data_IF_523450935211
#
_entry.id   IF_523450935211
#
_cell.length_a   1.000
_cell.length_b   1.000
_cell.length_c   1.000
_cell.angle_alpha   90.00
_cell.angle_beta   90.00
_cell.angle_gamma   90.00
#
_symmetry.space_group_name_H-M   'P 1'
#
loop_
_entity.id
_entity.type
_entity.pdbx_description
1 polymer ?
#
# COMPACT_ATOMS: atom_id res chain seq x y z
N UNK A 1 -27.08 -45.41 54.82
CA UNK A 1 -27.13 -45.93 53.23
C UNK A 1 -26.44 -45.09 52.62
N UNK A 2 -24.82 -45.10 52.75
CA UNK A 2 -24.11 -45.85 52.18
C UNK A 2 -23.96 -46.05 50.80
N UNK A 3 -24.50 -44.35 49.75
CA UNK A 3 -24.46 -44.57 48.11
C UNK A 3 -23.23 -43.69 48.36
N UNK A 4 -22.41 -43.67 49.02
CA UNK A 4 -20.49 -42.55 48.76
C UNK A 4 -19.77 -42.80 48.72
N UNK A 5 -19.59 -44.90 48.20
CA UNK A 5 -18.45 -45.49 48.81
C UNK A 5 -18.34 -46.82 47.50
N UNK A 6 -19.00 -46.42 46.64
CA UNK A 6 -18.14 -47.14 45.14
C UNK A 6 -18.55 -46.29 43.89
N UNK A 7 -17.28 -46.46 43.12
CA UNK A 7 -16.99 -45.75 42.18
C UNK A 7 -15.74 -44.57 41.85
N UNK A 8 -14.95 -44.78 42.68
CA UNK A 8 -13.64 -44.49 43.23
C UNK A 8 -13.02 -45.35 42.54
N UNK A 9 -12.71 -45.62 40.83
CA UNK A 9 -11.12 -46.19 40.55
C UNK A 9 -11.21 -46.09 39.16
N UNK A 10 -10.81 -44.92 38.61
CA UNK A 10 -10.31 -45.32 37.61
C UNK A 10 -9.19 -45.28 37.39
N UNK A 11 -8.32 -46.21 37.04
CA UNK A 11 -7.21 -46.49 37.09
C UNK A 11 -6.48 -46.05 36.11
N UNK A 12 -4.99 -44.95 36.56
CA UNK A 12 -4.20 -44.53 35.75
C UNK A 12 -3.70 -44.96 34.36
N UNK A 13 -3.75 -46.52 34.39
CA UNK A 13 -2.35 -47.26 33.30
C UNK A 13 -3.74 -47.22 32.05
N UNK A 14 -5.18 -46.43 32.18
CA UNK A 14 -5.75 -46.23 30.51
C UNK A 14 -5.06 -45.30 30.27
N UNK A 15 -4.90 -43.61 30.96
CA UNK A 15 -4.35 -42.69 30.36
C UNK A 15 -3.21 -42.74 29.82
N UNK A 16 -2.21 -43.10 30.77
CA UNK A 16 -1.03 -43.53 29.62
C UNK A 16 -0.70 -44.37 28.65
N UNK A 17 -1.50 -45.10 28.57
CA UNK A 17 -1.88 -46.11 27.27
C UNK A 17 -2.50 -44.94 25.88
N UNK A 18 -3.24 -44.49 26.56
CA UNK A 18 -3.62 -43.26 25.04
C UNK A 18 -2.59 -42.52 25.24
N UNK A 19 -1.72 -41.99 25.77
CA UNK A 19 -0.77 -41.05 24.97
C UNK A 19 0.08 -41.19 24.98
N UNK A 20 1.12 -42.80 24.99
CA UNK A 20 1.73 -43.15 24.26
C UNK A 20 1.46 -43.78 22.85
N UNK A 21 0.15 -43.82 22.61
CA UNK A 21 -0.58 -44.19 20.96
C UNK A 21 -0.29 -43.33 20.07
N UNK A 22 -0.37 -41.88 20.46
CA UNK A 22 -0.21 -40.87 19.62
C UNK A 22 0.86 -39.89 19.21
N UNK A 23 2.27 -40.72 19.85
CA UNK A 23 3.67 -39.93 19.62
C UNK A 23 4.26 -41.47 18.69
N UNK A 24 3.95 -42.65 18.22
CA UNK A 24 4.76 -43.25 17.25
C UNK A 24 4.15 -43.13 15.82
N UNK A 25 4.11 -42.31 15.30
CA UNK A 25 3.99 -41.95 13.84
C UNK A 25 4.85 -41.03 13.13
N UNK A 26 6.35 -41.62 13.81
CA UNK A 26 7.13 -40.67 13.03
C UNK A 26 8.27 -41.90 12.06
N UNK A 27 7.75 -42.19 10.87
CA UNK A 27 8.87 -42.64 9.73
C UNK A 27 7.69 -42.23 8.75
N UNK A 28 8.41 -41.44 7.39
CA UNK A 28 9.65 -41.17 7.20
C UNK A 28 9.78 -39.63 5.71
N UNK A 29 9.99 -38.30 6.14
CA UNK A 29 10.82 -37.53 4.93
C UNK A 29 12.22 -37.50 5.78
N UNK A 30 13.11 -37.42 5.29
CA UNK A 30 14.67 -37.23 5.57
C UNK A 30 14.65 -35.65 5.54
N UNK A 31 15.47 -35.10 6.29
CA UNK A 31 15.28 -33.31 6.61
C UNK A 31 16.38 -33.31 6.08
N UNK A 32 16.04 -32.49 4.42
CA UNK A 32 16.88 -31.60 3.76
C UNK A 32 17.70 -30.20 4.93
N UNK A 33 18.66 -29.93 5.14
CA UNK A 33 18.36 -28.40 5.79
C UNK A 33 17.79 -27.51 5.35
N UNK A 34 16.94 -26.68 5.22
CA UNK A 34 15.62 -25.90 4.62
C UNK A 34 15.52 -24.43 6.14
N UNK A 35 17.41 -23.58 5.54
CA UNK A 35 16.57 -22.30 5.92
C UNK A 35 15.80 -21.86 6.89
N UNK A 36 15.18 -21.59 7.64
CA UNK A 36 14.76 -21.07 8.87
C UNK A 36 14.52 -19.79 8.52
N UNK A 37 14.85 -19.23 7.52
CA UNK A 37 14.24 -18.09 7.34
C UNK A 37 13.28 -17.57 6.80
N UNK A 38 11.87 -18.58 6.64
CA UNK A 38 10.83 -18.30 6.08
C UNK A 38 9.89 -18.72 6.12
N UNK A 39 9.63 -18.38 7.86
CA UNK A 39 8.67 -18.40 8.76
C UNK A 39 8.03 -17.22 9.19
N UNK A 40 8.65 -15.79 9.01
CA UNK A 40 7.90 -14.51 9.22
C UNK A 40 7.51 -13.73 7.90
N UNK A 41 6.11 -14.54 7.71
CA UNK A 41 5.58 -13.60 6.41
C UNK A 41 3.97 -13.62 7.37
N UNK A 42 4.43 -12.84 8.80
CA UNK A 42 3.29 -12.02 8.92
C UNK A 42 2.49 -11.10 8.93
N UNK A 43 1.06 -10.80 8.84
CA UNK A 43 0.12 -10.13 7.19
C UNK A 43 0.27 -9.09 7.33
N UNK A 44 1.39 -8.95 7.71
CA UNK A 44 1.95 -7.24 7.30
C UNK A 44 2.47 -7.38 5.85
N UNK A 45 3.09 -8.40 5.23
CA UNK A 45 3.48 -8.89 3.94
C UNK A 45 2.62 -8.07 3.21
N UNK A 46 0.86 -8.21 3.42
CA UNK A 46 -0.16 -8.00 2.39
C UNK A 46 -0.16 -7.03 2.00
N UNK A 47 0.10 -6.12 2.77
CA UNK A 47 -0.61 -4.74 2.62
C UNK A 47 0.40 -3.62 2.01
N UNK A 48 2.04 -3.83 2.29
CA UNK A 48 3.16 -3.10 1.60
C UNK A 48 3.06 -3.63 0.07
N UNK A 49 3.27 -2.67 -0.62
CA UNK A 49 4.20 -3.33 -2.08
C UNK A 49 5.78 -3.86 -1.44
N UNK A 50 6.46 -5.07 -2.78
CA UNK A 50 7.32 -5.86 -1.95
C UNK A 50 8.18 -5.24 -2.92
N UNK A 51 9.37 -5.01 -1.55
CA UNK A 51 10.48 -4.24 -2.33
C UNK A 51 11.47 -5.29 -2.80
N UNK A 52 12.37 -4.62 -3.78
CA UNK A 52 13.45 -5.04 -4.01
C UNK A 52 14.34 -5.06 -3.16
N UNK A 53 14.80 -6.08 -2.42
CA UNK A 53 16.12 -6.14 -1.27
C UNK A 53 17.28 -5.74 -1.65
N UNK A 54 17.65 -6.58 -2.86
CA UNK A 54 19.05 -6.22 -3.68
C UNK A 54 18.86 -5.11 -4.39
N UNK A 55 18.10 -3.93 -4.56
CA UNK A 55 18.16 -3.17 -5.17
C UNK A 55 19.34 -2.14 -4.43
N UNK A 56 20.42 -1.63 -5.67
CA UNK A 56 21.71 -0.51 -5.21
C UNK A 56 20.70 1.23 -5.12
N UNK A 57 20.52 0.93 -6.15
CA UNK A 57 19.69 2.29 -6.90
C UNK A 57 17.77 2.41 -5.61
N UNK A 58 17.48 3.71 -5.38
CA UNK A 58 16.16 4.50 -4.87
C UNK A 58 14.72 3.77 -6.14
N UNK A 59 15.42 3.80 -7.15
CA UNK A 59 14.45 3.70 -8.10
C UNK A 59 14.34 2.08 -8.70
N UNK A 60 15.30 1.04 -8.16
CA UNK A 60 15.40 -0.43 -7.82
C UNK A 60 14.56 -0.75 -6.89
N UNK A 61 14.23 -0.38 -5.58
CA UNK A 61 13.74 -0.69 -4.54
C UNK A 61 12.34 -1.19 -4.89
N UNK A 62 11.43 0.00 -5.55
CA UNK A 62 10.30 -0.44 -5.96
C UNK A 62 10.24 0.11 -7.21
N UNK A 63 10.68 -0.79 -8.54
CA UNK A 63 10.36 -0.55 -9.84
C UNK A 63 9.10 -0.14 -10.20
N UNK A 64 8.72 0.71 -11.46
CA UNK A 64 7.57 1.35 -12.44
C UNK A 64 6.93 -0.18 -12.25
N UNK A 65 7.66 -1.44 -12.87
CA UNK A 65 6.59 -2.22 -13.29
C UNK A 65 5.61 -2.89 -12.01
N UNK A 66 5.76 -2.55 -10.74
CA UNK A 66 4.77 -2.78 -9.81
C UNK A 66 3.57 -2.33 -10.41
N UNK A 67 3.39 -1.44 -11.25
CA UNK A 67 2.01 -0.31 -10.99
C UNK A 67 1.37 -0.67 -12.23
N UNK A 68 2.47 -1.49 -13.22
CA UNK A 68 1.55 -1.79 -14.46
C UNK A 68 2.01 -2.92 -15.21
N UNK A 69 1.07 -3.55 -16.21
CA UNK A 69 1.94 -4.74 -16.69
C UNK A 69 1.44 -4.46 -18.27
N UNK A 70 1.75 -5.00 -19.26
CA UNK A 70 2.22 -4.53 -20.74
C UNK A 70 0.91 -4.19 -21.27
N UNK A 71 0.32 -5.68 -21.26
CA UNK A 71 -1.29 -5.61 -20.98
C UNK A 71 -1.87 -4.16 -20.79
N UNK A 72 -2.06 -4.05 -19.53
CA UNK A 72 -2.79 -2.67 -19.33
C UNK A 72 -2.09 -1.51 -19.81
N UNK A 73 -1.24 -1.63 -20.42
CA UNK A 73 -0.61 0.02 -20.99
C UNK A 73 -1.52 -0.51 -22.83
N UNK A 74 -1.43 -1.84 -23.53
CA UNK A 74 -1.90 -1.73 -24.61
C UNK A 74 -3.09 -1.54 -24.76
N UNK A 75 -4.29 -1.84 -23.47
CA UNK A 75 -5.58 -1.59 -23.13
C UNK A 75 -5.46 -0.15 -23.28
N UNK A 76 -4.88 0.56 -21.84
CA UNK A 76 -5.64 1.71 -21.15
C UNK A 76 -4.36 2.87 -21.34
N UNK A 77 -3.23 2.57 -21.92
CA UNK A 77 -1.50 4.07 -22.70
C UNK A 77 -2.52 4.71 -23.35
N UNK A 78 -3.26 4.56 -24.26
CA UNK A 78 -3.84 6.09 -25.22
C UNK A 78 -4.78 6.64 -24.71
N UNK A 79 -5.24 5.76 -24.05
CA UNK A 79 -6.75 6.62 -23.49
C UNK A 79 -6.00 7.47 -21.98
N UNK A 80 -5.22 7.36 -21.22
CA UNK A 80 -4.03 8.35 -20.62
C UNK A 80 -3.91 9.14 -21.04
N UNK A 81 -2.96 8.99 -22.64
CA UNK A 81 -2.29 10.01 -23.13
C UNK A 81 -3.62 11.26 -23.46
N UNK A 82 -4.32 10.84 -24.26
CA UNK A 82 -5.37 11.46 -24.54
C UNK A 82 -6.43 12.41 -23.24
N UNK A 83 -6.38 11.87 -22.35
CA UNK A 83 -6.94 12.55 -21.18
C UNK A 83 -6.23 13.72 -20.59
N UNK A 84 -4.65 14.02 -21.13
CA UNK A 84 -3.69 14.89 -20.63
C UNK A 84 -3.74 15.52 -21.86
N UNK A 85 -4.19 15.56 -23.08
CA UNK A 85 -4.01 16.29 -24.38
C UNK A 85 -5.52 17.36 -23.78
N UNK A 86 -6.55 16.61 -23.55
CA UNK A 86 -7.81 17.27 -23.02
C UNK A 86 -7.78 18.41 -21.72
N UNK A 87 -7.15 17.58 -21.17
CA UNK A 87 -6.39 18.36 -19.91
C UNK A 87 -5.16 18.78 -19.46
N UNK A 88 -4.78 19.43 -20.70
CA UNK A 88 -3.23 20.39 -20.73
C UNK A 88 -2.86 21.22 -20.20
N UNK A 89 -4.02 21.99 -18.58
CA UNK A 89 -3.88 22.81 -17.82
C UNK A 89 -3.96 22.36 -16.42
N UNK A 90 -2.98 22.98 -15.37
CA UNK A 90 -3.36 22.91 -14.28
C UNK A 90 -4.64 23.07 -13.57
N UNK A 91 -5.16 24.20 -13.77
CA UNK A 91 -6.21 24.55 -13.74
C UNK A 91 -7.60 23.68 -13.56
N UNK A 92 -7.52 23.18 -15.07
CA UNK A 92 -8.50 21.83 -15.25
C UNK A 92 -8.37 20.80 -14.56
N UNK A 93 -7.41 20.61 -14.59
CA UNK A 93 -6.99 19.40 -13.38
C UNK A 93 -7.48 19.71 -11.96
N UNK A 94 -7.37 20.48 -11.22
CA UNK A 94 -7.42 21.51 -10.11
C UNK A 94 -9.29 21.31 -10.32
N UNK A 95 -9.82 21.65 -11.04
CA UNK A 95 -11.40 21.70 -11.07
C UNK A 95 -11.61 20.13 -11.20
N UNK A 96 -11.03 19.46 -11.79
CA UNK A 96 -11.49 18.00 -11.47
C UNK A 96 -11.36 16.94 -9.90
N UNK A 97 -11.38 18.31 -9.18
CA UNK A 97 -11.06 17.95 -7.56
C UNK A 97 -9.82 17.16 -7.23
N UNK A 98 -8.41 17.52 -8.33
CA UNK A 98 -7.42 16.87 -8.07
C UNK A 98 -6.66 17.00 -7.31
N UNK A 99 -5.87 16.73 -6.21
CA UNK A 99 -4.87 17.64 -5.15
C UNK A 99 -3.85 18.55 -5.73
N UNK A 100 -3.45 19.47 -5.33
CA UNK A 100 -2.46 20.47 -5.99
C UNK A 100 -1.12 19.84 -6.16
N UNK A 101 -1.32 19.06 -5.02
CA UNK A 101 0.31 18.14 -5.05
C UNK A 101 0.69 17.02 -6.00
N UNK A 102 -0.66 16.13 -6.51
CA UNK A 102 -0.57 15.26 -7.34
C UNK A 102 -0.81 16.03 -8.74
N UNK A 103 -1.46 16.93 -8.82
CA UNK A 103 -0.96 17.83 -10.10
C UNK A 103 -0.20 18.25 -10.40
N UNK A 104 0.80 19.19 -9.34
CA UNK A 104 2.44 19.29 -9.73
C UNK A 104 3.00 17.64 -10.11
N UNK A 105 2.64 17.13 -9.57
CA UNK A 105 3.44 15.51 -10.56
C UNK A 105 2.76 15.43 -11.87
N UNK A 106 1.43 15.68 -11.99
CA UNK A 106 1.16 15.41 -13.27
C UNK A 106 1.30 16.43 -14.38
N UNK A 107 1.93 17.92 -13.87
CA UNK A 107 2.72 19.15 -14.77
C UNK A 107 3.72 18.06 -15.75
N UNK A 108 4.46 17.09 -14.92
CA UNK A 108 5.59 16.55 -15.66
C UNK A 108 5.01 16.15 -17.02
N UNK A 109 3.86 15.39 -17.47
CA UNK A 109 3.35 14.40 -18.51
C UNK A 109 2.08 15.90 -19.18
N UNK A 110 1.53 16.96 -18.86
CA UNK A 110 0.84 17.17 -19.75
C UNK A 110 1.54 18.31 -21.05
N UNK A 111 2.69 18.56 -20.70
CA UNK A 111 2.82 19.60 -21.91
C UNK A 111 4.28 18.98 -23.08
N UNK A 112 5.04 17.82 -21.97
CA UNK A 112 5.78 16.98 -22.86
C UNK A 112 4.87 15.61 -23.85
N UNK A 113 5.00 15.73 -25.21
CA UNK A 113 4.85 14.40 -25.89
C UNK A 113 5.07 12.97 -25.04
N UNK A 114 4.96 12.58 -23.59
CA UNK A 114 5.49 11.52 -22.65
C UNK A 114 4.79 10.57 -23.36
N UNK A 115 5.47 8.99 -23.10
CA UNK A 115 5.53 7.65 -23.46
C UNK A 115 3.84 7.93 -23.00
N UNK A 116 2.86 6.47 -23.23
CA UNK A 116 1.55 6.08 -22.87
C UNK A 116 1.86 5.55 -21.63
N UNK A 117 3.01 4.80 -21.46
CA UNK A 117 3.39 4.15 -19.98
C UNK A 117 3.07 5.69 -18.62
N UNK A 118 4.35 6.64 -19.34
CA UNK A 118 4.45 7.80 -18.08
C UNK A 118 2.77 8.33 -17.85
N UNK A 119 1.94 8.70 -18.96
CA UNK A 119 0.67 8.92 -18.91
C UNK A 119 -0.22 8.09 -18.14
N UNK A 120 -0.23 6.62 -18.16
CA UNK A 120 -0.92 6.26 -17.53
C UNK A 120 -0.75 5.88 -16.00
N UNK A 121 0.89 5.80 -15.72
CA UNK A 121 1.52 6.09 -14.51
C UNK A 121 1.00 6.82 -13.19
N UNK A 122 0.54 8.06 -14.20
CA UNK A 122 0.35 9.56 -13.87
C UNK A 122 -1.10 9.49 -13.61
N UNK A 123 -1.71 9.74 -14.62
CA UNK A 123 -3.08 9.08 -14.68
C UNK A 123 -4.02 7.83 -13.49
N UNK A 124 -3.11 7.14 -12.87
CA UNK A 124 -3.20 6.05 -11.77
C UNK A 124 -2.89 6.34 -10.95
N UNK A 125 -1.78 7.28 -10.37
CA UNK A 125 -1.96 7.98 -9.39
C UNK A 125 -2.85 9.06 -8.83
N UNK A 126 -3.92 10.12 -9.83
CA UNK A 126 -4.47 10.76 -9.53
C UNK A 126 -5.56 10.18 -9.44
N UNK A 127 -6.21 9.29 -9.96
CA UNK A 127 -7.76 8.40 -9.84
C UNK A 127 -7.18 7.81 -8.25
N UNK A 128 -5.97 7.50 -8.06
CA UNK A 128 -5.68 6.51 -6.53
C UNK A 128 -5.84 7.41 -5.41
N UNK A 129 -5.36 9.04 -5.78
CA UNK A 129 -5.68 10.25 -5.00
C UNK A 129 -7.10 10.64 -4.35
N UNK A 130 -8.06 10.31 -5.47
CA UNK A 130 -9.35 10.84 -5.33
C UNK A 130 -10.21 9.64 -4.57
N UNK A 131 -9.45 8.27 -4.69
CA UNK A 131 -9.58 7.61 -3.77
C UNK A 131 -9.30 7.43 -2.41
N UNK A 132 -8.29 7.66 -2.26
CA UNK A 132 -7.26 8.66 -0.23
C UNK A 132 -8.46 9.12 0.06
N UNK A 133 -8.50 10.24 -0.68
CA UNK A 133 -9.03 11.40 -0.11
C UNK A 133 -11.05 11.19 0.29
N UNK A 134 -11.76 10.25 -0.60
CA UNK A 134 -12.99 9.37 -0.18
C UNK A 134 -12.96 8.86 1.08
N UNK A 135 -11.66 7.82 1.14
CA UNK A 135 -11.18 7.25 2.11
C UNK A 135 -11.37 7.36 3.18
N UNK A 136 -10.56 9.05 3.21
CA UNK A 136 -10.19 9.64 4.49
C UNK A 136 -11.27 10.49 4.85
N UNK A 137 -12.51 11.05 4.25
CA UNK A 137 -13.68 11.26 4.66
C UNK A 137 -14.34 10.77 4.74
N UNK A 138 -14.70 9.74 4.29
CA UNK A 138 -15.69 8.82 4.08
C UNK A 138 -15.17 7.84 4.51
N UNK A 139 -15.12 6.83 6.21
CA UNK A 139 -14.33 5.74 6.69
C UNK A 139 -15.22 4.45 6.19
N UNK A 140 -16.49 4.49 5.54
CA UNK A 140 -16.96 2.98 4.85
C UNK A 140 -17.57 2.76 3.70
N UNK A 141 -17.82 3.94 2.45
CA UNK A 141 -17.95 3.37 1.47
C UNK A 141 -17.39 4.63 0.48
N UNK A 142 -17.27 3.46 -0.44
CA UNK A 142 -16.67 4.44 -2.13
C UNK A 142 -17.65 4.72 -2.51
N UNK A 143 -17.44 6.26 -3.26
CA UNK A 143 -18.92 6.57 -4.46
C UNK A 143 -18.37 6.49 -5.47
N UNK A 144 -19.39 5.78 -6.78
CA UNK A 144 -18.91 5.64 -7.85
C UNK A 144 -18.98 7.22 -9.14
N UNK A 145 -19.75 8.27 -8.18
CA UNK A 145 -19.75 9.34 -9.13
C UNK A 145 -19.11 10.52 -9.05
N UNK A 146 -18.33 10.38 -8.38
CA UNK A 146 -16.92 11.13 -7.78
C UNK A 146 -15.75 10.90 -8.74
N UNK A 147 -15.96 9.34 -9.66
CA UNK A 147 -15.33 9.41 -10.89
C UNK A 147 -15.48 9.46 -12.33
N UNK A 148 -16.97 9.77 -12.32
CA UNK A 148 -17.55 10.45 -13.40
C UNK A 148 -16.59 11.21 -14.40
N UNK A 149 -15.74 11.91 -14.02
CA UNK A 149 -15.11 12.59 -14.70
C UNK A 149 -13.53 12.21 -15.18
N UNK A 150 -13.59 10.79 -14.94
CA UNK A 150 -12.20 10.12 -15.09
C UNK A 150 -12.13 8.99 -16.19
N UNK A 151 -11.30 8.30 -16.57
CA UNK A 151 -11.61 7.62 -17.65
C UNK A 151 -11.94 5.64 -17.25
N UNK A 152 -13.21 6.01 -17.20
CA UNK A 152 -14.01 4.44 -17.02
C UNK A 152 -13.76 3.25 -16.32
N UNK A 153 -12.21 2.49 -18.14
CA UNK A 153 -11.48 1.90 -17.89
C UNK A 153 -10.77 1.55 -16.84
N UNK A 154 -9.82 2.67 -17.14
CA UNK A 154 -8.73 2.84 -15.57
C UNK A 154 -9.38 3.07 -14.54
N UNK A 155 -10.49 3.63 -13.96
CA UNK A 155 -10.83 3.47 -12.46
C UNK A 155 -11.74 1.77 -12.36
N UNK A 156 -12.07 1.41 -13.52
CA UNK A 156 -12.00 0.33 -13.27
C UNK A 156 -11.41 -0.66 -12.60
N UNK A 157 -10.29 -0.89 -13.63
CA UNK A 157 -9.40 -1.48 -13.15
C UNK A 157 -8.45 -1.45 -12.19
N UNK A 158 -8.08 -0.22 -11.58
CA UNK A 158 -7.56 0.30 -10.50
C UNK A 158 -9.08 -0.19 -9.21
N UNK A 159 -9.92 -0.11 -9.46
CA UNK A 159 -10.94 -0.52 -8.59
C UNK A 159 -10.78 -2.37 -8.31
N UNK A 160 -10.99 -2.97 -9.48
CA UNK A 160 -10.72 -4.26 -9.00
C UNK A 160 -9.44 -4.87 -9.07
N UNK A 161 -8.02 -3.89 -8.73
CA UNK A 161 -6.92 -4.29 -8.56
C UNK A 161 -7.02 -4.59 -6.88
N UNK A 162 -7.54 -3.47 -6.52
CA UNK A 162 -7.67 -3.57 -4.72
C UNK A 162 -8.56 -3.72 -4.14
N UNK A 163 -9.66 -3.65 -4.52
CA UNK A 163 -11.53 -4.49 -3.59
C UNK A 163 -11.64 -5.43 -4.27
N UNK A 164 -12.44 -5.97 -3.19
CA UNK A 164 -13.79 -7.13 -3.95
C UNK A 164 -14.26 -7.13 -3.79
N UNK A 165 -15.16 -6.48 -2.95
CA UNK A 165 -16.67 -6.05 -3.34
C UNK A 165 -17.37 -5.47 -4.33
N UNK A 166 -18.53 -6.04 -4.57
CA UNK A 166 -19.05 -5.50 -5.65
C UNK A 166 -19.83 -4.18 -5.14
N UNK A 167 -20.16 -3.53 -6.72
CA UNK A 167 -21.02 -2.50 -6.71
C UNK A 167 -22.48 -2.35 -5.82
N UNK A 168 -22.97 -2.19 -4.88
CA UNK A 168 -24.14 -1.93 -3.95
C UNK A 168 -25.12 -1.27 -5.22
N UNK A 169 -26.01 -1.55 -4.54
CA UNK A 169 -27.26 -1.03 -5.70
C UNK A 169 -27.48 0.38 -5.19
N UNK A 170 -27.06 1.38 -4.57
CA UNK A 170 -26.70 2.51 -4.09
C UNK A 170 -25.89 2.98 -5.44
N UNK A 171 -24.42 2.58 -5.81
CA UNK A 171 -23.21 3.03 -6.97
C UNK A 171 -22.34 3.29 -5.38
N UNK A 172 -22.54 2.55 -4.37
CA UNK A 172 -21.77 2.42 -3.50
C UNK A 172 -20.65 1.06 -3.41
N UNK A 173 -19.50 0.45 -2.55
CA UNK A 173 -19.12 -0.20 -2.43
C UNK A 173 -18.22 0.21 -1.48
N UNK A 174 -18.13 -1.01 -0.28
CA UNK A 174 -17.41 -0.89 1.53
C UNK A 174 -15.91 -1.44 0.71
N UNK A 175 -15.10 -1.45 1.56
CA UNK A 175 -13.72 -1.69 1.93
C UNK A 175 -13.23 -1.82 3.00
N UNK A 176 -12.71 -2.86 3.16
CA UNK A 176 -11.74 -3.61 4.73
C UNK A 176 -10.89 -2.68 5.24
N UNK A 177 -10.88 -2.89 6.42
CA UNK A 177 -9.79 -1.32 6.60
C UNK A 177 -7.92 -2.09 6.19
N UNK A 178 -8.14 -3.38 5.60
CA UNK A 178 -6.92 -3.78 5.31
C UNK A 178 -6.80 -3.46 3.48
N UNK A 179 -7.74 -3.27 2.94
CA UNK A 179 -7.74 -3.26 1.46
C UNK A 179 -7.39 -1.75 1.69
N UNK A 180 -8.23 -0.98 2.49
CA UNK A 180 -7.55 0.50 2.81
C UNK A 180 -6.12 0.81 2.88
N UNK A 181 -5.33 0.31 4.37
CA UNK A 181 -4.05 0.44 4.18
C UNK A 181 -3.27 -0.12 3.19
N UNK A 182 -3.81 -1.55 2.54
CA UNK A 182 -3.03 -1.53 1.13
C UNK A 182 -2.68 -0.44 0.62
N UNK A 183 -4.26 0.07 0.13
CA UNK A 183 -4.42 1.09 -0.98
C UNK A 183 -3.58 2.14 -0.86
N UNK A 184 -3.83 3.08 0.40
CA UNK A 184 -2.71 3.81 0.72
C UNK A 184 -1.20 3.32 0.20
N UNK A 185 -0.54 2.42 0.78
CA UNK A 185 0.94 2.26 0.90
C UNK A 185 1.01 1.61 -0.32
N UNK A 186 -0.15 1.26 -1.59
CA UNK A 186 0.63 1.72 -2.39
C UNK A 186 0.37 2.98 -3.69
N UNK A 187 -0.61 3.80 -3.33
CA UNK A 187 -0.77 4.83 -3.79
C UNK A 187 0.93 5.53 -3.30
N UNK A 188 1.05 5.73 -2.10
CA UNK A 188 2.27 6.33 -1.40
C UNK A 188 3.50 5.84 -1.96
N UNK A 189 3.48 4.31 -2.31
CA UNK A 189 4.47 3.96 -2.96
C UNK A 189 4.95 4.79 -4.50
N UNK A 190 3.70 4.68 -5.14
CA UNK A 190 3.80 5.00 -6.60
C UNK A 190 3.82 6.73 -6.54
N UNK A 191 3.18 7.92 -5.62
CA UNK A 191 3.58 8.86 -5.39
C UNK A 191 5.08 9.10 -5.18
N UNK A 192 5.71 8.54 -4.05
CA UNK A 192 7.23 8.35 -3.92
C UNK A 192 7.81 8.32 -5.30
N UNK A 193 7.77 7.59 -5.89
CA UNK A 193 8.41 7.22 -7.11
C UNK A 193 8.40 8.21 -8.11
N UNK A 194 6.75 8.72 -8.68
CA UNK A 194 6.95 10.13 -9.61
C UNK A 194 7.31 11.36 -8.52
N UNK A 195 7.29 11.38 -7.47
CA UNK A 195 8.28 12.46 -7.24
C UNK A 195 9.36 12.46 -6.64
N UNK A 196 10.70 11.60 -7.38
CA UNK A 196 11.91 12.30 -7.09
C UNK A 196 12.39 11.37 -5.60
N UNK A 197 11.49 10.27 -4.85
CA UNK A 197 11.66 9.46 -3.89
C UNK A 197 11.66 10.72 -2.89
N UNK A 198 10.87 11.46 -2.91
CA UNK A 198 10.64 12.38 -1.35
C UNK A 198 9.57 12.79 -1.48
N UNK A 199 8.46 12.96 -0.01
CA UNK A 199 7.39 13.39 -0.17
C UNK A 199 7.62 14.34 1.23
N UNK A 200 6.99 15.39 0.85
CA UNK A 200 6.47 16.03 1.99
C UNK A 200 5.25 15.76 2.60
N UNK A 201 5.54 15.61 4.04
CA UNK A 201 4.32 14.44 4.89
C UNK A 201 3.33 15.96 5.47
N UNK A 202 3.19 16.90 5.65
CA UNK A 202 2.43 18.12 6.34
C UNK A 202 1.83 18.19 4.77
N UNK A 203 2.12 18.84 3.54
CA UNK A 203 1.08 19.00 2.37
C UNK A 203 0.23 17.84 2.13
N UNK A 204 0.77 16.51 2.10
CA UNK A 204 0.44 15.74 1.83
C UNK A 204 -0.92 15.08 2.51
N UNK A 205 -0.36 14.96 4.02
CA UNK A 205 -1.36 14.89 4.74
C UNK A 205 -2.56 15.82 4.53
N UNK A 206 -2.24 17.40 4.98
CA UNK A 206 -3.63 18.12 4.70
C UNK A 206 -4.23 17.74 3.43
N UNK A 207 -3.44 17.77 2.43
CA UNK A 207 -4.48 17.73 0.94
C UNK A 207 -4.97 16.39 0.79
N UNK A 208 -4.89 15.19 1.13
CA UNK A 208 -5.44 14.29 1.20
C UNK A 208 -6.12 13.33 2.09
N UNK A 209 -6.06 14.81 2.98
CA UNK A 209 -6.80 14.24 4.78
C UNK A 209 -6.21 13.38 5.94
N UNK A 210 -5.34 12.66 5.39
CA UNK A 210 -4.47 11.70 5.74
C UNK A 210 -4.34 12.20 7.18
N UNK A 211 -3.68 10.95 8.39
CA UNK A 211 -3.02 11.31 9.38
C UNK A 211 -1.39 11.40 9.41
N UNK A 212 -0.93 12.75 9.59
CA UNK A 212 0.54 12.91 9.48
C UNK A 212 1.53 11.47 10.08
N UNK A 213 0.48 11.20 11.22
CA UNK A 213 1.32 9.58 11.97
C UNK A 213 1.13 8.95 10.69
N UNK A 214 -0.15 8.31 10.66
CA UNK A 214 -0.48 7.59 10.19
C UNK A 214 0.37 7.35 8.59
N UNK A 215 0.38 8.77 7.83
CA UNK A 215 1.51 8.74 6.49
C UNK A 215 2.91 8.57 6.80
N UNK A 216 3.43 9.43 7.87
CA UNK A 216 4.74 8.96 8.48
C UNK A 216 5.11 7.57 8.91
N UNK A 217 4.23 6.69 9.47
CA UNK A 217 4.18 5.40 9.67
C UNK A 217 4.19 4.28 8.22
N UNK A 218 3.40 4.93 7.28
CA UNK A 218 3.63 3.55 6.37
C UNK A 218 4.64 4.61 5.56
N UNK A 219 5.10 5.25 5.10
CA UNK A 219 6.30 5.75 4.22
C UNK A 219 7.41 5.10 5.29
N UNK A 220 7.76 5.56 6.51
CA UNK A 220 8.74 5.06 7.28
C UNK A 220 8.90 3.17 7.04
N UNK A 221 7.77 2.20 6.80
CA UNK A 221 7.47 1.09 6.84
C UNK A 221 7.82 0.85 5.04
N UNK A 222 7.87 1.39 4.45
CA UNK A 222 7.87 1.30 2.92
C UNK A 222 9.72 1.65 2.38
N UNK A 223 10.18 2.12 3.78
CA UNK A 223 11.68 2.09 3.96
C UNK A 223 12.07 3.26 3.88
N UNK A 224 11.35 4.84 3.87
CA UNK A 224 11.54 5.55 3.85
C UNK A 224 12.74 6.17 5.36
N UNK A 225 13.18 7.25 5.36
CA UNK A 225 13.75 8.47 6.30
C UNK A 225 12.81 9.50 6.53
N UNK A 226 12.19 9.33 7.54
CA UNK A 226 11.68 10.48 7.89
C UNK A 226 12.42 11.20 8.69
N UNK A 227 12.82 12.54 8.01
CA UNK A 227 13.51 13.41 9.25
C UNK A 227 12.99 14.50 8.95
N UNK A 228 13.56 15.61 9.49
CA UNK A 228 13.36 17.26 9.53
C UNK A 228 13.54 17.92 8.07
N UNK A 229 12.93 18.51 8.09
CA UNK A 229 12.76 19.00 6.03
C UNK A 229 14.44 19.82 6.15
N UNK A 230 15.17 20.16 5.38
CA UNK A 230 16.04 21.24 4.73
C UNK A 230 15.35 22.54 5.16
N UNK A 231 16.58 23.48 5.24
CA UNK A 231 16.07 24.99 5.18
C UNK A 231 14.98 25.10 3.68
N UNK A 232 15.37 24.98 3.02
CA UNK A 232 15.51 24.52 1.82
C UNK A 232 13.79 23.92 0.90
N UNK A 233 14.26 22.69 1.52
CA UNK A 233 12.73 21.79 1.41
C UNK A 233 11.66 22.76 2.66
N UNK A 234 11.80 22.85 3.21
CA UNK A 234 10.95 23.62 4.47
C UNK A 234 10.49 24.73 3.35
N UNK A 235 11.00 25.39 2.71
CA UNK A 235 10.77 26.91 2.13
C UNK A 235 9.93 26.82 0.70
N UNK A 236 10.20 25.06 0.16
CA UNK A 236 10.01 24.67 -1.20
C UNK A 236 8.21 24.37 -0.65
N UNK A 237 8.44 23.46 0.36
CA UNK A 237 7.82 22.55 0.15
C UNK A 237 6.64 22.97 1.42
N UNK A 238 7.10 23.88 1.99
CA UNK A 238 5.74 24.45 3.24
C UNK A 238 5.67 23.35 4.22
N UNK A 239 6.79 22.75 4.99
CA UNK A 239 6.66 21.45 5.50
C UNK A 239 7.95 21.35 6.80
N UNK A 240 7.93 20.58 7.78
CA UNK A 240 9.12 20.46 8.80
C UNK A 240 9.54 18.91 8.27
N UNK A 241 8.34 17.94 8.09
CA UNK A 241 9.09 16.86 7.90
C UNK A 241 8.85 16.38 6.47
N UNK A 242 10.01 15.91 6.07
CA UNK A 242 10.41 14.89 4.65
C UNK A 242 10.45 13.48 4.94
N UNK A 243 9.77 12.97 4.30
CA UNK A 243 9.88 11.13 3.96
C UNK A 243 11.29 11.14 2.79
N UNK A 244 12.61 10.34 2.68
CA UNK A 244 13.14 10.12 1.40
C UNK A 244 13.18 8.85 1.60
N UNK A 245 13.40 7.90 0.40
CA UNK A 245 13.93 6.42 -0.04
C UNK A 245 15.21 6.62 -0.27
N UNK A 246 16.32 6.66 0.43
CA UNK A 246 17.57 6.47 0.20
C UNK A 246 18.05 4.58 -0.26
N UNK A 247 17.71 4.04 0.75
CA UNK A 247 18.08 2.56 0.52
C UNK A 247 16.98 1.82 0.75
N UNK A 248 16.94 0.14 0.19
CA UNK A 248 16.04 -0.88 0.03
C UNK A 248 15.94 -0.98 1.74
N UNK A 249 14.56 -1.32 2.44
CA UNK A 249 14.45 -1.45 3.91
C UNK A 249 15.35 -3.02 4.49
N UNK A 250 16.14 -2.47 5.18
CA UNK A 250 17.23 -3.60 6.27
C UNK A 250 16.19 -4.14 7.52
N UNK A 251 16.07 -5.30 7.73
CA UNK A 251 15.76 -5.89 8.65
C UNK A 251 16.21 -5.48 9.78
N UNK A 252 17.57 -5.14 10.05
CA UNK A 252 18.64 -4.19 11.10
C UNK A 252 17.90 -2.83 11.45
N UNK A 253 17.28 -2.25 10.32
CA UNK A 253 17.21 -0.98 10.57
C UNK A 253 15.51 -1.23 11.39
N UNK A 254 14.59 -1.30 11.05
CA UNK A 254 13.27 -1.86 11.24
C UNK A 254 13.58 -2.24 12.63
N UNK A 255 14.43 -2.93 13.27
CA UNK A 255 14.73 -3.88 14.82
C UNK A 255 14.89 -2.25 15.78
N UNK A 256 15.98 -1.85 15.42
CA UNK A 256 16.66 -1.14 15.93
C UNK A 256 15.65 0.28 16.51
N UNK A 257 14.52 0.78 15.25
CA UNK A 257 13.51 2.06 15.50
C UNK A 257 12.72 1.19 16.70
N UNK A 258 12.27 -0.33 16.92
CA UNK A 258 11.02 -0.67 17.80
C UNK A 258 11.67 -0.30 19.54
N UNK A 259 13.18 0.17 19.54
CA UNK A 259 13.78 0.20 20.86
C UNK A 259 14.08 1.95 21.41
N UNK A 260 13.21 2.34 20.34
CA UNK A 260 13.92 3.85 20.59
C UNK A 260 13.05 4.87 20.83
N UNK A 261 11.34 4.24 20.84
CA UNK A 261 9.99 5.04 21.33
C UNK A 261 9.84 4.26 22.32
N UNK A 262 9.97 4.55 23.78
CA UNK A 262 9.44 4.60 25.31
C UNK A 262 9.21 5.79 25.29
#
# INVERSE_FOLDING_TARGET
>A
MLEATLRRQINDDTLTTLSKSTFESKNVVKKSEGDDSKAFTTAESAVLPTPNRTATLPAEIYPLSLFYSEFILQSYGKIAQDFFKENNEMAKLTALGIPKLVAQVAGKVMHDQKSEKECYLVLKLIIMSIFVQQMSTNKKSLIASEFDNFPSPIFHAIREEFFRDKLKTNSRWGYTQMERDRFIAWFLCLFLILNDFRVAITPLASQLHLSENQSGKTLSALGCVVSSATVEESKRYDTMRMARLIEPPTEKKLRKRKRGGG
#
